data_IF_044087555221
#
_entry.id   IF_044087555221
#
_cell.length_a   1.000
_cell.length_b   1.000
_cell.length_c   1.000
_cell.angle_alpha   90.00
_cell.angle_beta   90.00
_cell.angle_gamma   90.00
#
_symmetry.space_group_name_H-M   'P 1'
#
loop_
_entity.id
_entity.type
_entity.pdbx_description
1 polymer ?
#
# COMPACT_ATOMS: atom_id res chain seq x y z
N UNK A 1 86.45 8.72 -24.14
CA UNK A 1 84.76 8.01 -25.46
C UNK A 1 84.22 8.07 -23.77
N UNK A 2 82.86 8.35 -23.92
CA UNK A 2 81.79 9.00 -23.17
C UNK A 2 81.80 10.46 -21.93
N UNK A 3 81.93 11.70 -22.58
CA UNK A 3 81.15 12.83 -21.74
C UNK A 3 80.28 12.57 -20.75
N UNK A 4 80.29 13.15 -19.71
CA UNK A 4 79.22 13.39 -18.73
C UNK A 4 78.71 14.76 -18.37
N UNK A 5 77.74 15.01 -19.09
CA UNK A 5 77.47 16.37 -18.73
C UNK A 5 76.44 15.99 -17.44
N UNK A 6 76.44 17.21 -16.55
CA UNK A 6 75.69 16.65 -15.13
C UNK A 6 74.37 17.02 -15.08
N UNK A 7 73.72 16.13 -15.34
CA UNK A 7 71.86 16.12 -15.48
C UNK A 7 70.96 17.47 -14.13
N UNK A 8 70.98 18.24 -14.46
CA UNK A 8 70.05 19.28 -13.86
C UNK A 8 69.35 18.59 -12.81
N UNK A 9 69.95 18.68 -11.38
CA UNK A 9 69.08 18.24 -10.08
C UNK A 9 67.39 19.10 -10.44
N UNK A 10 66.66 18.78 -10.76
CA UNK A 10 65.31 19.30 -10.85
C UNK A 10 64.60 19.54 -9.12
N UNK A 11 65.01 20.42 -8.47
CA UNK A 11 64.62 20.59 -7.33
C UNK A 11 63.56 20.75 -6.78
N UNK A 12 62.62 20.01 -5.87
CA UNK A 12 61.00 19.91 -5.92
C UNK A 12 60.10 21.30 -5.77
N UNK A 13 60.67 22.27 -5.06
CA UNK A 13 60.42 23.64 -5.40
C UNK A 13 60.41 24.35 -6.87
N UNK A 14 60.93 23.88 -8.00
CA UNK A 14 61.02 24.61 -9.30
C UNK A 14 59.54 23.52 -9.81
N UNK A 15 59.85 21.94 -9.67
CA UNK A 15 59.28 21.17 -9.93
C UNK A 15 57.38 21.68 -9.77
N UNK A 16 57.27 22.14 -8.78
CA UNK A 16 55.71 22.06 -7.88
C UNK A 16 55.10 23.74 -8.89
N UNK A 17 56.27 24.54 -8.99
CA UNK A 17 55.70 26.06 -9.88
C UNK A 17 55.63 25.61 -11.00
N UNK A 18 55.92 24.29 -11.81
CA UNK A 18 55.94 24.99 -13.21
C UNK A 18 53.97 23.55 -13.34
N UNK A 19 53.87 23.12 -12.38
CA UNK A 19 52.98 22.41 -12.42
C UNK A 19 51.98 23.40 -12.29
N UNK A 20 51.84 23.95 -11.27
CA UNK A 20 51.02 25.15 -10.49
C UNK A 20 50.69 26.12 -11.86
N UNK A 21 51.89 26.59 -12.47
CA UNK A 21 51.41 27.18 -13.70
C UNK A 21 50.34 26.55 -14.92
N UNK A 22 51.02 25.71 -15.38
CA UNK A 22 49.68 24.47 -16.34
C UNK A 22 48.86 24.21 -15.72
N UNK A 23 48.60 23.51 -14.42
CA UNK A 23 47.27 23.05 -13.73
C UNK A 23 46.51 25.07 -13.20
N UNK A 24 46.74 25.85 -13.62
CA UNK A 24 45.69 27.27 -13.62
C UNK A 24 45.25 27.39 -15.18
N UNK A 25 46.13 26.94 -16.28
CA UNK A 25 45.33 26.86 -17.86
C UNK A 25 44.80 25.94 -17.94
N UNK A 26 44.25 24.99 -17.37
CA UNK A 26 43.57 23.49 -17.63
C UNK A 26 42.51 23.52 -16.64
N UNK A 27 42.00 24.58 -16.21
CA UNK A 27 41.56 24.39 -14.70
C UNK A 27 39.59 24.36 -15.39
N UNK A 28 39.43 24.71 -16.42
CA UNK A 28 38.21 24.12 -17.17
C UNK A 28 37.78 22.76 -17.45
N UNK A 29 39.48 21.86 -17.71
CA UNK A 29 39.25 20.78 -18.30
C UNK A 29 39.59 20.05 -17.28
N UNK A 30 40.32 20.17 -15.91
CA UNK A 30 40.40 19.46 -14.53
C UNK A 30 38.56 19.76 -14.36
N UNK A 31 37.99 20.86 -14.05
CA UNK A 31 36.59 20.59 -13.36
C UNK A 31 35.88 19.78 -14.13
N UNK A 32 35.88 19.93 -15.79
CA UNK A 32 35.07 19.14 -16.69
C UNK A 32 35.48 17.49 -16.32
N UNK A 33 36.86 17.45 -16.14
CA UNK A 33 36.99 15.82 -15.66
C UNK A 33 36.39 15.34 -14.11
N UNK A 34 36.25 15.70 -12.95
CA UNK A 34 36.08 15.81 -11.97
C UNK A 34 34.33 15.64 -12.35
N UNK A 35 33.91 16.54 -12.74
CA UNK A 35 32.28 16.55 -12.58
C UNK A 35 31.85 15.41 -13.62
N UNK A 36 33.34 14.94 -14.60
CA UNK A 36 32.09 13.58 -15.26
C UNK A 36 32.76 12.34 -14.80
N UNK A 37 33.73 12.47 -13.55
CA UNK A 37 33.93 11.50 -12.83
C UNK A 37 32.82 11.30 -11.35
N UNK A 38 32.81 12.16 -11.13
CA UNK A 38 31.43 12.00 -9.80
C UNK A 38 30.27 11.85 -10.67
N UNK A 39 29.80 12.40 -11.88
CA UNK A 39 28.62 11.49 -12.43
C UNK A 39 29.21 10.22 -13.23
N UNK A 40 29.67 9.68 -13.54
CA UNK A 40 30.05 8.48 -13.11
C UNK A 40 29.92 7.77 -12.24
N UNK A 41 30.73 8.14 -11.18
CA UNK A 41 30.69 7.23 -9.69
C UNK A 41 28.92 7.50 -9.31
N UNK A 42 28.04 8.75 -9.40
CA UNK A 42 26.61 8.20 -9.27
C UNK A 42 26.69 7.61 -9.62
N UNK A 43 26.60 7.61 -11.31
CA UNK A 43 25.93 6.37 -12.16
C UNK A 43 26.59 5.08 -11.74
N UNK A 44 27.39 4.59 -11.58
CA UNK A 44 27.67 3.38 -11.00
C UNK A 44 27.13 3.17 -9.68
N UNK A 45 26.92 3.98 -8.86
CA UNK A 45 25.84 3.89 -7.55
C UNK A 45 24.85 3.31 -8.12
N UNK A 46 24.05 4.26 -8.79
CA UNK A 46 22.08 3.84 -9.70
C UNK A 46 22.66 2.75 -9.91
N UNK A 47 23.45 2.54 -11.28
CA UNK A 47 23.21 1.30 -11.71
C UNK A 47 22.50 -0.03 -11.58
N UNK A 48 23.00 -0.44 -10.25
CA UNK A 48 22.69 -1.33 -9.66
C UNK A 48 21.41 -1.40 -8.65
N UNK A 49 21.22 -0.10 -8.36
CA UNK A 49 19.41 -0.02 -7.55
C UNK A 49 18.56 -0.13 -8.92
N UNK A 50 19.00 0.54 -10.25
CA UNK A 50 17.90 0.13 -11.50
C UNK A 50 18.16 -0.86 -11.98
N UNK A 51 18.99 -1.53 -11.84
CA UNK A 51 18.79 -3.30 -12.03
C UNK A 51 18.19 -3.98 -11.21
N UNK A 52 18.16 -3.81 -10.19
CA UNK A 52 17.65 -4.41 -8.93
C UNK A 52 16.28 -4.44 -9.07
N UNK A 53 15.55 -2.86 -9.40
CA UNK A 53 14.19 -2.51 -9.55
C UNK A 53 13.41 -3.04 -10.70
N UNK A 54 14.33 -3.39 -12.23
CA UNK A 54 13.83 -3.88 -13.14
C UNK A 54 14.11 -5.42 -12.93
N UNK A 55 14.70 -6.19 -12.21
CA UNK A 55 14.74 -7.28 -11.68
C UNK A 55 13.72 -7.69 -10.90
N UNK A 56 13.04 -6.57 -9.99
CA UNK A 56 12.45 -6.86 -8.59
C UNK A 56 10.63 -6.98 -9.21
N UNK A 57 11.13 -5.72 -10.85
CA UNK A 57 9.86 -5.65 -11.09
C UNK A 57 9.33 -6.90 -12.46
N UNK A 58 10.33 -7.37 -12.73
CA UNK A 58 10.49 -8.73 -14.07
C UNK A 58 9.93 -9.92 -13.24
N UNK A 59 10.52 -9.63 -12.06
CA UNK A 59 10.02 -10.62 -11.11
C UNK A 59 8.29 -10.83 -11.17
N UNK A 60 7.83 -10.75 -12.17
CA UNK A 60 6.46 -10.93 -12.69
C UNK A 60 6.37 -12.81 -13.08
N UNK A 61 7.08 -13.40 -12.79
CA UNK A 61 7.95 -14.99 -12.48
C UNK A 61 7.15 -15.19 -11.14
N UNK A 62 7.70 -13.91 -10.28
CA UNK A 62 7.32 -14.98 -8.60
C UNK A 62 5.89 -15.10 -8.04
N UNK A 63 5.07 -14.60 -9.08
CA UNK A 63 3.70 -14.35 -8.57
C UNK A 63 3.23 -15.64 -9.59
N UNK A 64 3.40 -16.15 -10.65
CA UNK A 64 3.39 -17.53 -11.41
C UNK A 64 3.95 -18.44 -10.41
N UNK A 65 5.16 -18.36 -10.57
CA UNK A 65 5.75 -19.56 -9.68
C UNK A 65 5.19 -19.51 -8.20
N UNK A 66 4.58 -18.67 -7.38
CA UNK A 66 3.81 -18.82 -6.06
C UNK A 66 2.76 -19.55 -6.06
N UNK A 67 2.03 -18.82 -7.40
CA UNK A 67 0.48 -19.85 -7.63
C UNK A 67 1.08 -21.15 -8.11
N UNK A 68 1.92 -22.03 -8.89
CA UNK A 68 2.14 -22.75 -9.11
C UNK A 68 2.77 -24.09 -7.91
N UNK A 69 3.82 -23.11 -7.69
CA UNK A 69 4.35 -23.86 -6.02
C UNK A 69 2.92 -24.13 -4.98
N UNK A 70 2.34 -23.09 -5.01
CA UNK A 70 1.33 -23.09 -4.34
C UNK A 70 0.16 -24.13 -4.63
N UNK A 71 0.05 -24.40 -5.80
CA UNK A 71 -1.37 -25.14 -6.35
C UNK A 71 -0.83 -26.73 -6.48
N UNK A 72 0.64 -26.96 -6.95
CA UNK A 72 1.45 -28.45 -6.32
C UNK A 72 1.31 -28.98 -4.52
N UNK A 73 1.55 -28.02 -4.18
CA UNK A 73 1.79 -27.77 -2.92
C UNK A 73 0.60 -28.25 -2.42
N UNK A 74 -0.71 -27.99 -2.88
CA UNK A 74 -1.94 -28.11 -2.47
C UNK A 74 -2.62 -29.41 -2.49
N UNK A 75 -2.28 -30.05 -3.87
CA UNK A 75 -2.27 -30.77 -4.46
C UNK A 75 -1.73 -32.03 -3.92
N UNK A 76 -0.22 -31.62 -3.41
CA UNK A 76 0.72 -32.67 -2.93
C UNK A 76 -0.03 -33.24 -1.16
N UNK A 77 -0.37 -32.35 -0.86
CA UNK A 77 -0.96 -31.78 0.64
C UNK A 77 -1.90 -32.68 0.66
N UNK A 78 -3.01 -32.17 -0.39
CA UNK A 78 -4.53 -33.75 -0.03
C UNK A 78 -4.09 -34.95 -0.53
N UNK A 79 -3.10 -35.21 -1.39
CA UNK A 79 -2.23 -36.64 -2.03
C UNK A 79 -2.11 -36.76 -0.38
N UNK A 80 -1.22 -36.70 0.58
CA UNK A 80 -0.56 -36.91 1.64
C UNK A 80 -1.93 -37.05 2.59
N UNK A 81 -2.50 -35.59 2.74
CA UNK A 81 -3.55 -36.16 3.76
C UNK A 81 -4.83 -37.35 3.35
N UNK A 82 -5.36 -37.47 2.65
CA UNK A 82 -5.41 -38.82 2.06
C UNK A 82 -5.38 -39.95 1.97
N UNK A 83 -3.83 -40.19 1.75
CA UNK A 83 -3.33 -41.19 1.56
C UNK A 83 -2.51 -41.62 3.30
N UNK A 84 -2.21 -40.40 4.06
CA UNK A 84 -2.23 -41.06 5.28
C UNK A 84 -3.10 -41.57 6.41
N UNK A 85 -4.33 -40.51 6.15
CA UNK A 85 -5.54 -41.21 6.70
C UNK A 85 -6.08 -42.68 6.21
N UNK A 86 -6.70 -42.94 5.05
CA UNK A 86 -6.30 -43.97 4.41
C UNK A 86 -5.60 -45.05 5.15
N UNK A 87 -4.06 -44.58 5.01
CA UNK A 87 -3.21 -46.02 5.87
C UNK A 87 -3.94 -45.67 7.19
N UNK A 88 -3.87 -44.92 7.77
CA UNK A 88 -4.12 -44.67 9.32
C UNK A 88 -5.57 -45.57 9.88
N UNK A 89 -6.34 -45.34 8.57
CA UNK A 89 -7.57 -45.96 8.85
C UNK A 89 -7.30 -47.71 8.86
N UNK A 90 -6.61 -48.16 7.74
CA UNK A 90 -6.75 -49.35 7.43
C UNK A 90 -5.65 -50.12 8.69
N UNK A 91 -4.78 -49.37 9.05
CA UNK A 91 -3.54 -49.88 10.58
C UNK A 91 -4.98 -50.14 11.37
N UNK A 92 -5.22 -48.79 12.05
CA UNK A 92 -5.77 -49.22 13.39
C UNK A 92 -7.06 -47.79 13.26
N UNK A 93 -8.31 -47.92 12.79
CA UNK A 93 -9.52 -47.08 13.34
C UNK A 93 -9.53 -46.70 14.44
N UNK A 94 -9.88 -47.28 15.56
CA UNK A 94 -9.43 -46.90 16.92
C UNK A 94 -8.54 -45.25 17.16
N UNK A 95 -7.18 -45.72 16.70
CA UNK A 95 -5.72 -44.58 16.32
C UNK A 95 -6.38 -43.70 16.36
N UNK A 96 -6.82 -43.70 14.48
CA UNK A 96 -6.99 -43.04 14.16
C UNK A 96 -8.15 -42.19 14.44
N UNK A 97 -9.01 -42.39 15.42
CA UNK A 97 -10.52 -41.72 15.35
C UNK A 97 -10.22 -40.58 16.83
N UNK A 98 -8.99 -41.44 17.50
CA UNK A 98 -8.48 -40.34 18.89
C UNK A 98 -7.22 -39.45 18.23
N UNK A 99 -6.79 -39.78 17.14
CA UNK A 99 -5.78 -38.43 16.52
C UNK A 99 -6.65 -37.81 15.58
N UNK A 100 -7.83 -38.28 14.82
CA UNK A 100 -8.23 -37.17 14.84
C UNK A 100 -9.32 -36.27 15.51
N UNK A 101 -9.61 -37.18 16.66
CA UNK A 101 -10.48 -35.66 17.53
C UNK A 101 -9.53 -34.83 18.24
N UNK A 102 -8.33 -34.82 18.09
CA UNK A 102 -7.32 -34.29 19.11
C UNK A 102 -7.13 -32.91 18.18
N UNK A 103 -6.64 -33.88 17.07
CA UNK A 103 -6.55 -32.58 15.24
C UNK A 103 -7.72 -31.38 15.38
N UNK A 104 -9.38 -32.35 15.11
CA UNK A 104 -10.35 -31.70 15.07
C UNK A 104 -10.18 -30.63 16.02
N UNK A 105 -9.89 -30.76 17.41
CA UNK A 105 -9.98 -29.85 18.37
C UNK A 105 -9.12 -28.99 18.24
N UNK A 106 -7.98 -28.96 17.83
CA UNK A 106 -7.19 -27.98 17.55
C UNK A 106 -7.59 -27.18 16.43
N UNK A 107 -7.98 -28.34 15.40
CA UNK A 107 -8.61 -26.73 13.92
C UNK A 107 -9.30 -26.21 14.77
N UNK A 108 -10.31 -26.61 15.65
CA UNK A 108 -11.59 -25.66 15.94
C UNK A 108 -10.68 -24.28 16.67
N UNK A 109 -10.30 -24.81 17.54
CA UNK A 109 -9.49 -23.67 18.58
C UNK A 109 -8.77 -22.93 17.76
N UNK A 110 -7.74 -22.95 16.46
CA UNK A 110 -6.96 -22.06 15.87
C UNK A 110 -8.04 -21.67 14.89
N UNK A 111 -9.14 -22.08 14.08
CA UNK A 111 -10.02 -21.62 13.59
C UNK A 111 -10.91 -20.37 14.49
N UNK A 112 -10.96 -20.71 15.91
CA UNK A 112 -12.00 -19.25 16.61
C UNK A 112 -11.39 -18.34 16.64
N UNK A 113 -9.54 -18.89 17.10
CA UNK A 113 -8.51 -17.96 17.82
C UNK A 113 -8.58 -16.93 16.26
N UNK A 114 -8.22 -17.26 15.53
CA UNK A 114 -8.24 -16.96 13.54
C UNK A 114 -9.15 -15.75 13.12
N UNK A 115 -10.51 -15.52 14.00
CA UNK A 115 -11.55 -14.77 13.68
C UNK A 115 -10.98 -13.35 15.09
N UNK A 116 -10.03 -13.34 16.07
CA UNK A 116 -10.08 -12.57 16.76
C UNK A 116 -9.16 -11.86 16.29
N UNK A 117 -7.92 -12.82 15.75
CA UNK A 117 -6.58 -12.21 14.81
C UNK A 117 -7.26 -11.01 14.04
N UNK A 118 -7.77 -11.19 13.43
CA UNK A 118 -8.86 -10.79 12.10
C UNK A 118 -8.84 -9.22 12.68
N UNK A 119 -9.92 -9.37 13.33
CA UNK A 119 -10.24 -7.97 14.26
C UNK A 119 -9.01 -7.56 15.18
N UNK A 120 -8.10 -7.75 15.80
CA UNK A 120 -7.19 -7.36 16.21
C UNK A 120 -6.12 -6.49 15.42
N UNK A 121 -6.55 -6.84 13.78
CA UNK A 121 -5.29 -6.58 13.08
C UNK A 121 -5.96 -5.76 12.39
N UNK A 122 -6.97 -5.48 11.82
CA UNK A 122 -8.10 -3.99 11.80
C UNK A 122 -7.85 -3.45 12.56
N UNK A 123 -7.65 -3.61 13.75
CA UNK A 123 -7.16 -2.22 14.92
C UNK A 123 -6.10 -1.81 15.37
N UNK A 124 -5.42 -2.64 14.51
CA UNK A 124 -4.14 -2.36 14.68
C UNK A 124 -4.04 -1.42 13.46
N UNK A 125 -3.79 -2.07 12.06
CA UNK A 125 -4.46 -1.32 10.89
C UNK A 125 -4.99 0.33 11.29
N UNK A 126 -6.16 0.45 11.45
CA UNK A 126 -6.65 1.47 11.45
C UNK A 126 -5.42 2.67 12.78
N UNK A 127 -5.17 1.95 13.92
CA UNK A 127 -4.75 2.75 15.12
C UNK A 127 -3.37 3.17 14.33
N UNK A 128 -2.30 2.51 13.67
CA UNK A 128 -1.64 2.69 12.52
C UNK A 128 -1.59 3.77 11.47
N UNK A 129 -2.85 3.75 10.51
CA UNK A 129 -3.36 4.55 9.80
C UNK A 129 -3.64 6.15 10.32
N UNK A 130 -3.87 6.33 11.62
CA UNK A 130 -4.15 7.43 12.54
C UNK A 130 -3.09 7.83 13.08
N UNK A 131 -1.98 7.18 13.47
CA UNK A 131 -0.86 7.96 13.86
C UNK A 131 0.11 8.29 12.63
N UNK A 132 -0.09 7.69 11.65
CA UNK A 132 0.46 8.09 10.01
C UNK A 132 0.00 9.52 9.89
N UNK A 133 -1.17 9.38 9.79
CA UNK A 133 -1.97 10.64 9.13
C UNK A 133 -1.61 11.75 10.37
N UNK A 134 -1.95 11.40 11.76
CA UNK A 134 -1.09 12.76 12.59
C UNK A 134 0.04 13.45 12.42
N UNK A 135 1.02 12.15 12.22
CA UNK A 135 2.69 12.60 11.45
C UNK A 135 3.13 13.66 10.37
N UNK A 136 1.84 12.70 9.15
CA UNK A 136 2.30 13.47 8.18
C UNK A 136 1.38 15.11 8.23
N UNK A 137 0.56 15.21 8.84
CA UNK A 137 -0.37 16.60 9.36
C UNK A 137 0.70 17.26 9.89
N UNK A 138 1.07 17.22 11.27
CA UNK A 138 1.64 17.53 11.81
C UNK A 138 3.39 18.08 11.53
N UNK A 139 3.88 17.34 10.47
CA UNK A 139 5.28 17.48 9.36
C UNK A 139 4.13 18.89 8.32
N UNK A 140 3.69 18.61 7.38
CA UNK A 140 2.87 19.17 6.89
C UNK A 140 2.50 21.03 6.80
N UNK A 141 1.74 20.43 8.37
CA UNK A 141 1.33 22.47 8.99
C UNK A 141 2.71 22.92 10.04
N UNK A 142 3.65 22.06 10.39
CA UNK A 142 4.91 22.48 11.24
C UNK A 142 4.88 23.98 11.47
N UNK A 143 4.96 25.04 10.52
CA UNK A 143 4.86 26.24 10.87
C UNK A 143 3.97 26.70 11.37
N UNK A 144 2.53 26.45 11.00
CA UNK A 144 1.48 26.87 11.55
C UNK A 144 1.40 26.11 12.97
N UNK A 145 1.69 24.57 13.48
CA UNK A 145 1.58 24.68 14.76
C UNK A 145 3.13 25.60 15.80
N UNK A 146 3.77 26.00 15.07
CA UNK A 146 5.11 26.58 15.59
C UNK A 146 4.73 27.83 15.63
N UNK A 147 3.58 28.60 14.81
CA UNK A 147 3.65 29.88 15.17
C UNK A 147 2.03 30.10 16.16
N UNK A 148 2.05 29.02 16.31
CA UNK A 148 0.49 29.17 17.34
C UNK A 148 0.85 28.39 18.48
N UNK A 149 2.37 28.35 18.50
CA UNK A 149 2.84 27.63 20.05
C UNK A 149 2.34 26.28 20.68
N UNK A 150 1.72 25.32 19.64
CA UNK A 150 0.92 24.50 20.07
C UNK A 150 1.96 23.19 20.04
N UNK A 151 3.20 23.11 20.11
CA UNK A 151 4.02 22.09 19.84
C UNK A 151 4.10 20.50 21.12
N UNK A 152 3.99 20.87 21.86
CA UNK A 152 3.45 20.50 23.46
C UNK A 152 2.93 19.85 22.78
N UNK A 153 1.26 20.15 22.74
CA UNK A 153 0.12 19.49 22.67
C UNK A 153 0.30 18.59 21.35
N UNK A 154 0.35 19.47 20.69
CA UNK A 154 0.62 18.04 19.05
C UNK A 154 1.63 17.16 19.86
N UNK A 155 2.22 17.29 19.68
CA UNK A 155 3.61 16.09 20.49
C UNK A 155 2.69 14.95 21.59
N UNK A 156 2.20 16.01 22.20
CA UNK A 156 1.25 14.59 23.52
C UNK A 156 -0.09 14.31 22.87
N UNK A 157 -0.44 14.48 21.57
CA UNK A 157 -1.49 14.15 20.53
C UNK A 157 -0.86 12.79 19.87
N UNK A 158 0.19 13.40 19.15
CA UNK A 158 0.65 11.92 18.21
C UNK A 158 1.64 10.78 19.19
N UNK A 159 1.71 11.49 20.61
CA UNK A 159 1.97 10.17 21.55
C UNK A 159 0.92 9.64 21.95
N UNK A 160 -0.37 9.72 22.31
CA UNK A 160 -1.03 9.36 22.61
C UNK A 160 -1.79 8.24 21.66
N UNK A 161 -1.84 8.55 20.02
CA UNK A 161 -2.12 7.84 19.13
C UNK A 161 -0.86 6.93 19.16
N UNK A 162 -0.11 7.00 18.97
CA UNK A 162 1.36 6.14 19.63
C UNK A 162 1.00 5.19 20.25
N UNK A 163 0.85 5.31 21.53
CA UNK A 163 0.66 4.60 22.60
C UNK A 163 -0.89 3.87 22.21
N UNK A 164 -1.36 4.34 21.93
CA UNK A 164 -2.99 3.38 21.15
C UNK A 164 -2.33 2.32 19.98
N UNK A 165 -1.60 2.74 19.05
CA UNK A 165 -1.05 1.85 18.16
C UNK A 165 -0.28 0.64 18.74
N UNK A 166 0.64 1.12 19.93
CA UNK A 166 1.40 0.15 20.04
C UNK A 166 0.56 -0.79 21.48
N UNK A 167 -0.44 -0.27 22.31
CA UNK A 167 -1.26 -0.99 22.84
C UNK A 167 -2.11 -2.13 22.09
N UNK A 168 -2.68 -1.94 21.05
CA UNK A 168 -3.36 -2.64 19.52
C UNK A 168 -2.63 -3.36 19.23
N UNK A 169 -1.26 -3.57 19.04
CA UNK A 169 -0.50 -4.21 18.57
C UNK A 169 0.17 -5.17 19.47
N UNK A 170 0.06 -4.73 20.75
CA UNK A 170 0.87 -5.86 21.69
C UNK A 170 -0.22 -6.61 22.02
N UNK A 171 -1.96 -6.27 22.02
CA UNK A 171 -2.89 -7.44 22.03
C UNK A 171 -2.75 -8.38 20.77
N UNK A 172 -2.62 -7.91 19.06
CA UNK A 172 -2.59 -8.83 18.32
C UNK A 172 -0.98 -9.85 18.54
N UNK A 173 -0.02 -9.35 18.96
CA UNK A 173 1.36 -9.83 18.91
C UNK A 173 1.19 -10.94 19.98
N UNK A 174 0.60 -10.78 21.25
CA UNK A 174 -0.18 -11.99 22.16
C UNK A 174 -1.08 -12.57 21.85
N UNK A 175 -1.76 -12.81 21.17
CA UNK A 175 -2.63 -13.51 20.68
C UNK A 175 -1.98 -14.48 19.68
N UNK A 176 -1.38 -14.24 18.70
CA UNK A 176 -0.01 -14.47 17.71
C UNK A 176 0.92 -15.84 18.43
N UNK A 177 1.83 -14.89 19.22
CA UNK A 177 2.70 -15.66 19.92
C UNK A 177 1.94 -16.88 20.99
N UNK A 178 0.14 -17.20 21.06
CA UNK A 178 -0.06 -18.08 21.74
C UNK A 178 -0.52 -19.07 20.91
N UNK A 179 -0.35 -18.52 19.99
CA UNK A 179 -1.09 -19.23 18.22
C UNK A 179 -0.24 -20.48 17.92
N UNK A 180 0.86 -20.53 17.84
CA UNK A 180 2.08 -21.24 17.38
C UNK A 180 2.49 -21.81 18.31
N UNK A 181 3.24 -21.92 19.81
CA UNK A 181 2.88 -22.90 20.64
C UNK A 181 1.84 -24.04 20.62
N UNK A 182 0.40 -23.08 20.89
CA UNK A 182 -0.66 -23.90 20.69
C UNK A 182 -0.80 -25.07 19.70
N UNK A 183 -0.19 -24.65 18.03
CA UNK A 183 -0.69 -25.59 17.55
C UNK A 183 0.17 -26.52 17.56
N UNK A 184 1.30 -26.53 18.01
CA UNK A 184 2.91 -27.10 18.11
C UNK A 184 2.63 -28.64 19.34
N UNK A 185 1.53 -27.74 20.36
CA UNK A 185 1.18 -28.60 21.22
C UNK A 185 -0.14 -29.79 21.04
N UNK A 186 -0.81 -29.28 20.64
CA UNK A 186 -1.94 -30.16 19.45
C UNK A 186 -1.21 -31.29 19.18
N UNK A 187 -0.02 -31.01 18.24
CA UNK A 187 0.77 -32.70 17.71
C UNK A 187 1.35 -33.10 18.88
N UNK A 188 2.00 -32.52 19.95
CA UNK A 188 2.41 -33.39 20.92
C UNK A 188 1.54 -34.14 21.49
N UNK A 189 0.30 -33.36 21.86
CA UNK A 189 -0.64 -34.34 22.78
C UNK A 189 -1.11 -35.24 21.71
N UNK A 190 -1.61 -35.15 20.36
CA UNK A 190 -1.58 -36.03 19.58
C UNK A 190 -0.71 -37.44 19.66
N UNK A 191 0.79 -37.15 19.74
CA UNK A 191 1.42 -38.00 19.15
C UNK A 191 1.92 -38.81 21.13
N UNK A 192 1.72 -38.02 21.84
CA UNK A 192 1.46 -38.78 23.21
C UNK A 192 0.26 -39.65 23.80
N UNK A 193 -0.92 -39.60 22.72
CA UNK A 193 -2.21 -40.15 23.02
C UNK A 193 -2.05 -41.00 22.08
N UNK A 194 -1.85 -41.01 21.06
CA UNK A 194 -1.73 -42.01 20.06
C UNK A 194 -0.12 -42.89 20.67
N UNK A 195 1.15 -43.10 20.82
CA UNK A 195 1.63 -43.51 21.63
C UNK A 195 1.21 -44.19 23.11
N UNK A 196 0.72 -43.87 23.72
CA UNK A 196 -0.34 -44.56 25.42
C UNK A 196 -0.75 -45.00 25.04
N UNK A 197 -1.87 -44.63 24.02
CA UNK A 197 -3.04 -45.87 23.82
C UNK A 197 -2.75 -46.74 22.66
N UNK A 198 -1.74 -46.56 21.75
CA UNK A 198 -0.90 -47.94 20.28
C UNK A 198 -0.14 -48.56 21.23
N UNK A 199 0.56 -47.96 22.36
CA UNK A 199 1.78 -48.53 23.14
C UNK A 199 0.57 -49.90 24.49
N UNK A 200 -0.24 -49.45 24.78
CA UNK A 200 -0.92 -50.32 25.58
C UNK A 200 -1.70 -51.58 24.94
N UNK A 201 -2.07 -51.06 23.06
CA UNK A 201 -2.58 -52.33 22.40
C UNK A 201 -1.47 -52.99 21.85
N UNK A 202 -0.03 -52.55 21.59
CA UNK A 202 1.01 -53.28 21.48
C UNK A 202 1.21 -54.45 22.74
N UNK A 203 1.12 -53.79 23.97
CA UNK A 203 1.59 -54.45 25.19
C UNK A 203 0.18 -55.74 25.22
N UNK A 204 -1.25 -56.08 24.89
CA UNK A 204 -2.10 -56.01 24.46
C UNK A 204 -1.97 -57.87 23.66
N UNK A 205 -1.24 -57.64 22.59
CA UNK A 205 -0.63 -57.70 21.59
C UNK A 205 -1.69 -58.01 20.36
N UNK A 206 -3.00 -56.85 20.45
CA UNK A 206 -3.86 -56.39 19.55
C UNK A 206 -2.85 -55.72 17.83
N UNK A 207 -1.63 -54.66 18.47
CA UNK A 207 -1.08 -54.35 17.36
C UNK A 207 0.58 -54.23 17.52
N UNK A 208 0.97 -54.42 16.22
CA UNK A 208 2.45 -54.71 16.25
C UNK A 208 3.14 -53.45 16.52
N UNK A 209 4.13 -53.68 17.24
CA UNK A 209 5.20 -52.23 17.00
C UNK A 209 5.64 -51.75 15.90
N UNK A 210 5.85 -52.33 14.88
CA UNK A 210 5.67 -51.61 13.21
C UNK A 210 4.71 -51.20 12.83
N UNK A 211 2.85 -51.31 13.15
CA UNK A 211 1.88 -51.06 12.67
C UNK A 211 2.25 -49.56 13.53
N UNK A 212 2.55 -49.39 14.70
CA UNK A 212 2.70 -48.24 15.66
C UNK A 212 2.98 -47.62 15.14
N UNK A 213 4.82 -47.64 15.16
CA UNK A 213 5.73 -47.02 13.99
C UNK A 213 5.49 -46.29 12.43
N UNK A 214 4.90 -46.92 11.84
CA UNK A 214 4.33 -46.81 10.83
C UNK A 214 2.79 -45.52 10.93
N UNK A 215 2.49 -45.65 11.76
CA UNK A 215 1.31 -44.86 12.22
C UNK A 215 1.51 -43.46 13.14
N UNK A 216 2.34 -43.66 13.71
CA UNK A 216 3.35 -42.14 13.98
C UNK A 216 3.80 -41.59 12.79
N UNK A 217 4.71 -42.34 11.58
CA UNK A 217 5.43 -41.80 10.89
C UNK A 217 4.06 -40.82 9.79
N UNK A 218 2.71 -41.69 10.07
CA UNK A 218 1.77 -40.88 8.80
C UNK A 218 1.62 -39.53 9.64
N UNK A 219 1.07 -39.91 11.10
CA UNK A 219 0.92 -38.40 12.18
C UNK A 219 1.94 -37.73 12.11
N UNK A 220 2.91 -38.13 11.44
CA UNK A 220 3.60 -36.73 10.94
C UNK A 220 4.23 -36.11 10.28
N UNK A 221 3.58 -37.48 9.03
CA UNK A 221 3.51 -36.73 7.79
C UNK A 221 1.83 -35.68 7.58
N UNK A 222 1.49 -36.06 8.20
CA UNK A 222 0.05 -34.74 8.32
C UNK A 222 0.29 -33.50 9.16
N UNK A 223 1.15 -33.78 9.99
CA UNK A 223 1.79 -32.19 10.24
C UNK A 223 1.79 -31.01 9.40
N UNK A 224 2.58 -31.16 8.57
CA UNK A 224 2.89 -29.99 7.26
C UNK A 224 1.69 -29.40 7.08
N UNK A 225 0.65 -30.65 6.53
CA UNK A 225 -0.30 -30.23 5.34
C UNK A 225 -1.56 -29.91 6.55
N UNK A 226 -2.12 -30.26 7.96
CA UNK A 226 -2.49 -29.87 8.47
C UNK A 226 -2.21 -27.90 8.64
N UNK A 227 -1.20 -27.67 8.76
CA UNK A 227 -0.13 -26.50 9.06
C UNK A 227 -0.96 -25.29 7.92
N UNK A 228 -0.72 -26.09 6.65
CA UNK A 228 -1.02 -25.47 5.07
C UNK A 228 -2.44 -25.08 5.42
N UNK A 229 -3.25 -26.22 5.78
CA UNK A 229 -4.71 -25.74 5.58
C UNK A 229 -4.91 -24.64 6.52
N UNK A 230 -4.51 -24.45 7.43
CA UNK A 230 -4.85 -23.52 8.64
C UNK A 230 -4.64 -22.29 7.98
N UNK A 231 -3.43 -22.12 7.28
CA UNK A 231 -2.98 -20.74 6.64
C UNK A 231 -3.72 -20.33 5.37
N UNK A 232 -3.96 -21.47 4.46
CA UNK A 232 -5.04 -21.35 3.53
C UNK A 232 -6.38 -20.66 3.98
N UNK A 233 -7.22 -21.32 4.86
CA UNK A 233 -8.25 -20.54 5.62
C UNK A 233 -8.04 -18.94 6.09
N UNK A 234 -7.08 -18.70 6.35
CA UNK A 234 -6.70 -17.25 6.76
C UNK A 234 -6.53 -16.40 5.58
N UNK A 235 -5.78 -17.45 4.06
CA UNK A 235 -6.02 -16.70 3.06
C UNK A 235 -7.28 -16.50 2.72
N UNK A 236 -7.41 -17.15 2.49
CA UNK A 236 -9.38 -17.13 1.88
C UNK A 236 -9.94 -16.23 2.41
N UNK A 237 -9.97 -16.03 3.53
CA UNK A 237 -10.27 -14.96 4.45
C UNK A 237 -9.81 -13.73 4.24
N UNK A 238 -8.37 -13.45 3.88
CA UNK A 238 -8.09 -12.35 2.76
C UNK A 238 -8.75 -12.10 1.34
N UNK A 239 -8.43 -12.92 1.24
CA UNK A 239 -8.87 -12.78 -0.75
C UNK A 239 -10.40 -12.50 -0.52
N UNK A 240 -11.32 -12.69 0.73
CA UNK A 240 -12.73 -12.31 0.53
C UNK A 240 -12.97 -10.68 0.96
N UNK A 241 -11.94 -10.56 1.82
CA UNK A 241 -12.05 -9.25 2.72
C UNK A 241 -11.72 -8.17 1.57
N UNK A 242 -10.40 -8.56 0.26
CA UNK A 242 -10.40 -7.72 -0.33
C UNK A 242 -11.22 -7.64 -1.91
N UNK A 243 -11.97 -9.15 -2.06
CA UNK A 243 -13.33 -8.95 -3.14
C UNK A 243 -14.47 -8.28 -2.40
N UNK A 244 -14.74 -8.16 -1.12
CA UNK A 244 -15.50 -7.19 -1.12
C UNK A 244 -15.43 -5.83 -0.57
N UNK A 245 -14.34 -5.31 -0.54
CA UNK A 245 -13.96 -4.06 -1.22
C UNK A 245 -13.64 -3.95 -2.94
N UNK A 246 -13.43 -4.40 -3.46
CA UNK A 246 -13.50 -4.38 -4.73
C UNK A 246 -15.08 -4.03 -5.54
N UNK A 247 -15.66 -4.83 -4.34
CA UNK A 247 -17.22 -5.28 -5.07
C UNK A 247 -18.14 -3.44 -4.21
N UNK A 248 -16.96 -3.09 -3.41
CA UNK A 248 -18.01 -1.37 -2.76
C UNK A 248 -17.60 -0.96 -4.25
N UNK A 249 -16.03 -0.60 -4.24
CA UNK A 249 -15.57 0.29 -5.46
C UNK A 249 -16.37 0.41 -6.40
N UNK A 250 -16.84 -0.73 -7.23
CA UNK A 250 -17.95 -1.07 -8.44
C UNK A 250 -19.27 -0.85 -8.27
N UNK A 251 -19.72 -0.84 -7.33
CA UNK A 251 -20.99 -0.81 -6.44
C UNK A 251 -21.62 0.69 -6.29
N UNK A 252 -20.28 1.79 -6.47
CA UNK A 252 -20.51 3.16 -6.35
C UNK A 252 -21.16 3.19 -7.42
N UNK A 253 -21.98 4.37 -7.21
CA UNK A 253 -22.35 5.18 -8.71
C UNK A 253 -21.52 5.81 -9.44
N UNK A 254 -21.26 5.99 -10.58
CA UNK A 254 -20.57 6.50 -11.32
C UNK A 254 -21.36 8.23 -11.36
N UNK A 255 -20.31 8.83 -11.01
CA UNK A 255 -21.19 10.49 -10.91
C UNK A 255 -21.73 10.85 -11.84
N UNK A 256 -22.10 10.71 -12.94
CA UNK A 256 -23.07 10.73 -14.27
C UNK A 256 -24.18 9.68 -14.28
N UNK A 257 -24.69 8.90 -13.08
CA UNK A 257 -25.53 8.28 -13.06
C UNK A 257 -26.88 8.94 -12.69
N UNK A 258 -26.99 10.02 -11.87
CA UNK A 258 -28.02 10.41 -12.15
C UNK A 258 -28.48 11.63 -13.23
N UNK A 259 -27.54 11.21 -14.09
CA UNK A 259 -27.26 12.37 -15.58
C UNK A 259 -29.02 11.75 -16.43
N UNK A 260 -30.73 13.24 -16.55
CA UNK A 260 -30.93 12.39 -17.66
C UNK A 260 -30.87 13.03 -18.66
N UNK A 261 -30.44 12.09 -19.43
CA UNK A 261 -30.61 12.42 -20.85
C UNK A 261 -31.72 12.96 -21.50
N UNK A 262 -31.16 14.12 -21.75
CA UNK A 262 -32.06 15.28 -22.37
C UNK A 262 -32.68 14.63 -23.92
N UNK A 263 -33.81 14.38 -23.93
CA UNK A 263 -34.79 13.28 -25.03
C UNK A 263 -34.80 14.90 -26.49
N UNK A 264 -33.60 14.28 -27.30
CA UNK A 264 -34.06 15.34 -28.56
C UNK A 264 -32.69 15.55 -28.70
N UNK A 265 -31.89 14.92 -29.88
CA UNK A 265 -30.91 15.52 -30.61
C UNK A 265 -29.69 16.34 -30.21
N UNK A 266 -27.99 16.00 -30.09
CA UNK A 266 -27.56 16.73 -30.29
C UNK A 266 -26.85 17.99 -30.69
N UNK A 267 -27.32 18.99 -29.62
CA UNK A 267 -27.22 20.77 -30.58
C UNK A 267 -27.19 20.59 -31.55
N UNK A 268 -27.19 21.12 -32.84
CA UNK A 268 -26.73 21.61 -33.75
C UNK A 268 -26.14 22.41 -33.49
N UNK A 269 -24.70 22.42 -33.30
CA UNK A 269 -23.92 23.73 -33.29
C UNK A 269 -23.53 24.25 -34.37
N UNK A 270 -23.89 23.51 -35.44
CA UNK A 270 -23.56 24.35 -36.97
C UNK A 270 -24.19 25.81 -36.88
N UNK A 271 -23.63 27.22 -36.39
CA UNK A 271 -24.14 28.11 -36.44
C UNK A 271 -24.31 28.99 -35.16
N UNK A 272 -24.38 28.12 -34.33
CA UNK A 272 -24.45 28.74 -32.71
C UNK A 272 -23.15 29.69 -32.67
N UNK A 273 -23.31 30.69 -32.25
CA UNK A 273 -22.31 31.35 -31.55
C UNK A 273 -22.04 30.56 -30.25
N UNK A 274 -21.07 30.25 -29.43
CA UNK A 274 -20.72 29.75 -28.32
C UNK A 274 -21.08 30.48 -27.00
N UNK A 275 -22.46 30.79 -26.76
CA UNK A 275 -22.77 31.33 -25.63
C UNK A 275 -22.83 30.65 -24.40
N UNK A 276 -22.18 31.27 -23.51
CA UNK A 276 -21.97 30.88 -22.19
C UNK A 276 -22.71 30.93 -21.56
N UNK A 277 -24.21 30.55 -20.91
CA UNK A 277 -25.02 31.23 -20.09
C UNK A 277 -25.29 30.53 -18.73
N UNK A 278 -24.78 31.37 -17.54
CA UNK A 278 -25.39 30.94 -16.01
C UNK A 278 -26.68 31.28 -15.36
N UNK A 279 -27.32 30.51 -15.54
CA UNK A 279 -28.40 30.83 -14.68
C UNK A 279 -29.07 30.44 -13.21
N UNK A 280 -28.47 31.40 -11.98
CA UNK A 280 -29.19 31.27 -11.05
C UNK A 280 -28.14 29.91 -10.76
N UNK A 281 -27.35 29.65 -10.60
CA UNK A 281 -26.26 28.73 -10.49
C UNK A 281 -25.97 28.68 -9.06
N UNK A 282 -26.31 27.71 -8.23
CA UNK A 282 -25.53 27.70 -6.83
C UNK A 282 -24.45 26.39 -6.76
N UNK A 283 -23.66 26.87 -6.30
CA UNK A 283 -22.70 25.47 -6.17
C UNK A 283 -22.31 25.54 -5.14
N UNK A 284 -21.98 24.18 -3.78
CA UNK A 284 -21.39 23.94 -2.81
C UNK A 284 -20.16 22.89 -3.57
N UNK A 285 -19.27 23.19 -2.21
CA UNK A 285 -18.81 21.50 -2.24
C UNK A 285 -19.26 20.35 -1.26
N UNK A 286 -20.06 19.44 -1.30
CA UNK A 286 -20.35 18.31 -0.29
C UNK A 286 -19.22 18.42 0.71
N UNK A 287 -19.13 18.77 1.99
CA UNK A 287 -18.53 18.68 2.73
C UNK A 287 -18.75 17.19 3.26
N UNK A 288 -17.71 16.54 3.19
CA UNK A 288 -17.26 15.13 3.93
C UNK A 288 -17.96 15.02 4.75
N UNK A 289 -18.98 14.96 4.78
CA UNK A 289 -19.89 14.72 6.41
C UNK A 289 -20.25 13.17 6.70
N UNK A 290 -18.82 12.81 7.21
CA UNK A 290 -18.66 11.84 8.15
C UNK A 290 -20.18 11.64 9.18
N UNK A 291 -20.49 10.35 8.56
CA UNK A 291 -21.57 9.92 9.75
C UNK A 291 -22.80 9.95 9.18
N UNK A 292 -23.23 9.01 8.75
CA UNK A 292 -24.59 7.94 9.01
C UNK A 292 -26.14 8.62 7.66
N UNK A 293 -26.09 8.09 6.81
CA UNK A 293 -27.26 7.17 6.51
C UNK A 293 -28.71 8.28 6.01
N UNK A 294 -28.09 9.32 4.99
CA UNK A 294 -29.72 9.52 4.42
C UNK A 294 -28.88 10.21 3.19
N UNK A 295 -29.48 9.18 2.22
CA UNK A 295 -29.72 9.70 0.81
C UNK A 295 -29.79 11.16 0.48
N UNK A 296 -28.56 12.05 -0.35
CA UNK A 296 -29.33 13.14 -0.59
C UNK A 296 -29.68 13.11 -2.03
N UNK A 297 -31.15 13.28 -1.95
CA UNK A 297 -31.35 14.00 -3.19
C UNK A 297 -30.57 15.38 -3.86
N UNK A 298 -30.33 15.85 -4.99
CA UNK A 298 -30.67 16.96 -5.71
C UNK A 298 -30.63 18.32 -4.85
N UNK A 299 -30.11 18.18 -3.77
CA UNK A 299 -30.49 19.58 -2.75
C UNK A 299 -29.60 20.99 -2.78
N UNK A 300 -30.65 21.74 -2.92
CA UNK A 300 -30.47 23.16 -3.14
C UNK A 300 -29.28 23.05 -1.44
N UNK A 301 -28.37 24.12 -1.70
CA UNK A 301 -28.05 23.50 -0.33
C UNK A 301 -28.76 25.03 1.36
N UNK A 302 -28.96 23.80 1.72
CA UNK A 302 -29.80 24.51 3.22
C UNK A 302 -28.98 25.77 4.13
N UNK A 303 -28.27 26.17 3.93
CA UNK A 303 -26.91 27.01 4.47
C UNK A 303 -26.17 27.82 3.93
N UNK A 304 -26.48 29.39 3.68
CA UNK A 304 -25.62 30.34 2.96
C UNK A 304 -24.60 30.01 2.99
N UNK A 305 -23.28 29.56 3.98
CA UNK A 305 -22.39 29.28 4.70
C UNK A 305 -21.54 28.47 4.01
N UNK A 306 -22.09 27.42 2.78
CA UNK A 306 -21.63 26.22 2.30
C UNK A 306 -21.55 26.44 0.79
N UNK A 307 -22.23 27.86 0.25
CA UNK A 307 -22.49 28.29 -0.85
C UNK A 307 -20.95 28.92 -1.54
N UNK A 308 -20.61 28.54 -2.92
CA UNK A 308 -19.35 29.25 -3.07
C UNK A 308 -19.77 29.99 -4.18
N UNK A 309 -20.70 29.48 -5.02
CA UNK A 309 -21.41 30.06 -6.08
C UNK A 309 -22.74 30.26 -5.14
N UNK A 310 -23.58 31.54 -5.39
CA UNK A 310 -25.12 31.74 -5.24
C UNK A 310 -25.30 33.13 -6.08
N UNK A 311 -26.09 32.66 -6.50
CA UNK A 311 -27.50 33.60 -7.71
C UNK A 311 -26.57 34.54 -8.66
N UNK A 312 -25.66 33.32 -9.43
CA UNK A 312 -24.90 34.42 -10.51
C UNK A 312 -25.08 33.86 -12.18
N UNK A 313 -25.96 35.06 -12.32
CA UNK A 313 -26.25 35.26 -13.86
C UNK A 313 -25.02 35.72 -14.65
N UNK A 314 -24.71 35.50 -15.63
CA UNK A 314 -23.92 35.98 -16.82
C UNK A 314 -24.32 34.65 -17.95
N UNK A 315 -24.16 35.88 -19.13
CA UNK A 315 -24.50 35.02 -20.54
C UNK A 315 -23.23 36.03 -21.39
N UNK A 316 -21.88 35.11 -21.99
CA UNK A 316 -21.28 35.38 -22.49
C UNK A 316 -21.46 34.77 -24.33
N UNK A 317 -21.73 35.91 -25.08
CA UNK A 317 -21.49 35.87 -26.09
C UNK A 317 -20.11 35.60 -27.02
N UNK A 318 -19.74 34.10 -27.43
CA UNK A 318 -18.37 33.63 -27.62
C UNK A 318 -18.03 34.94 -28.93
N UNK A 319 -17.16 35.54 -28.23
CA UNK A 319 -15.97 36.83 -28.93
C UNK A 319 -15.24 37.53 -27.38
N UNK A 320 -16.62 37.57 -26.41
CA UNK A 320 -16.03 38.26 -25.46
C UNK A 320 -15.43 37.57 -23.95
N UNK A 321 -14.92 37.83 -23.26
CA UNK A 321 -14.05 36.87 -21.90
C UNK A 321 -14.56 37.66 -20.85
N UNK A 322 -15.24 36.98 -20.31
CA UNK A 322 -15.55 37.74 -18.57
C UNK A 322 -14.56 37.14 -17.41
N UNK A 323 -13.70 38.02 -17.00
CA UNK A 323 -12.62 37.67 -15.71
C UNK A 323 -13.42 37.58 -14.48
N UNK A 324 -13.61 36.35 -13.88
CA UNK A 324 -14.15 36.65 -12.52
C UNK A 324 -13.12 36.16 -11.16
N UNK A 325 -12.85 36.68 -10.24
CA UNK A 325 -12.22 37.05 -9.49
C UNK A 325 -12.89 36.39 -8.26
N UNK A 326 -12.68 35.91 -6.74
CA UNK A 326 -13.43 35.93 -5.77
C UNK A 326 -14.73 36.24 -5.72
N UNK A 327 -15.28 35.54 -6.98
CA UNK A 327 -16.96 35.22 -7.22
C UNK A 327 -17.10 36.88 -7.90
N UNK A 328 -16.76 37.57 -8.16
CA UNK A 328 -16.96 38.98 -8.71
C UNK A 328 -16.05 38.93 -10.42
N UNK A 329 -16.90 39.55 -11.04
CA UNK A 329 -16.70 40.10 -12.37
C UNK A 329 -15.48 40.73 -12.36
N UNK A 330 -14.66 40.92 -12.53
CA UNK A 330 -13.24 42.03 -12.84
C UNK A 330 -12.77 42.92 -13.63
N UNK A 331 -12.89 42.06 -15.53
CA UNK A 331 -12.98 42.65 -16.40
C UNK A 331 -14.05 41.72 -17.97
N UNK A 332 -14.65 42.71 -18.61
CA UNK A 332 -14.76 41.51 -19.41
C UNK A 332 -14.76 42.33 -20.73
N UNK A 333 -14.35 42.19 -22.14
CA UNK A 333 -14.25 42.41 -23.23
C UNK A 333 -13.37 41.16 -24.31
N UNK A 334 -12.77 41.69 -25.31
CA UNK A 334 -12.28 40.28 -26.01
C UNK A 334 -10.65 40.35 -25.31
N UNK A 335 -10.40 39.28 -26.02
CA UNK A 335 -8.94 38.72 -25.68
C UNK A 335 -7.74 39.73 -25.92
N UNK A 336 -7.73 40.83 -26.96
CA UNK A 336 -7.07 41.60 -27.19
C UNK A 336 -7.22 43.17 -26.29
N UNK A 337 -8.34 43.44 -25.87
CA UNK A 337 -8.85 44.29 -25.48
C UNK A 337 -8.68 44.16 -23.47
N UNK A 338 -8.70 42.56 -23.33
CA UNK A 338 -8.60 42.33 -21.13
C UNK A 338 -7.11 42.44 -21.50
N UNK A 339 -5.74 42.03 -22.69
CA UNK A 339 -4.61 42.25 -22.89
C UNK A 339 -4.08 43.65 -22.58
N UNK A 340 -4.81 44.20 -23.14
CA UNK A 340 -4.06 45.74 -22.67
C UNK A 340 -4.97 46.49 -21.27
N UNK A 341 -6.08 46.18 -21.11
CA UNK A 341 -6.94 46.89 -20.23
C UNK A 341 -7.16 46.02 -18.74
N UNK A 342 -6.69 44.47 -18.47
CA UNK A 342 -6.92 43.40 -17.11
C UNK A 342 -5.10 43.30 -17.09
N UNK A 343 -5.17 43.38 -15.80
CA UNK A 343 -3.40 43.38 -15.09
C UNK A 343 -3.83 41.26 -14.95
N UNK A 344 -5.17 41.06 -14.37
CA UNK A 344 -5.26 39.86 -13.58
C UNK A 344 -5.49 38.77 -15.02
N UNK A 345 -6.09 39.12 -16.66
CA UNK A 345 -6.23 38.21 -17.12
C UNK A 345 -5.03 38.76 -18.06
N UNK A 346 -3.91 39.13 -17.81
CA UNK A 346 -2.39 38.82 -18.58
C UNK A 346 -1.89 37.67 -17.86
N UNK A 347 -1.64 37.67 -15.98
CA UNK A 347 -1.07 36.81 -15.44
C UNK A 347 -1.77 35.47 -15.86
N UNK A 348 -3.03 35.41 -15.78
CA UNK A 348 -3.54 34.38 -16.56
C UNK A 348 -3.42 33.51 -17.49
N UNK A 349 -3.67 34.31 -18.80
CA UNK A 349 -3.10 34.04 -19.83
C UNK A 349 -1.44 34.07 -20.16
N UNK A 350 -0.54 34.15 -19.21
CA UNK A 350 0.85 33.80 -19.17
C UNK A 350 0.68 32.14 -18.35
N UNK A 351 0.31 31.93 -17.38
CA UNK A 351 0.35 30.56 -16.84
C UNK A 351 -0.44 29.54 -17.95
N UNK A 352 -1.16 29.67 -18.29
CA UNK A 352 -1.52 29.06 -19.55
C UNK A 352 -0.67 28.46 -20.91
N UNK A 353 -0.47 29.39 -21.10
CA UNK A 353 0.71 29.12 -22.05
C UNK A 353 2.41 28.52 -21.80
N UNK A 354 2.23 28.11 -20.12
CA UNK A 354 3.49 27.80 -19.71
C UNK A 354 2.75 26.22 -19.11
N UNK A 355 2.00 26.07 -19.51
CA UNK A 355 1.50 24.32 -19.17
C UNK A 355 1.42 23.46 -20.47
#
# INVERSE_FOLDING_TARGET
MTDSSPTPRLTLRRGVGILREHVRESRAALAAVVALSVIGAVASLVQPLLVNRIIDSVGTDSALTSFIVGLVDALGGALIIVGSAAAMIWYHPVLFAVALAVLTGAAITVAAASGKIQELARRVSESTGAMSSGVERALSAIVAVRTAGATESEAASLKDDADRAWRASLRSVRLEAFLWPMSGLAIQVAFVMVLGLGGARVAAGELSVANLMAFLMFLFMLMMPIGQLFGAVTSVAAALGALARIDQVMAEPTEDAADSPVPGTAPDLSGAVPAVEFDDVVFSHDEEQGHAGHAPGPGVPDSPHDRVLDGVFFAADADDIVVVDAGQVRATGTHAELMESSALYRDLARDQLLS
#
